data_IF_866197250281
#
_entry.id   IF_866197250281
#
_cell.length_a   1.000
_cell.length_b   1.000
_cell.length_c   1.000
_cell.angle_alpha   90.00
_cell.angle_beta   90.00
_cell.angle_gamma   90.00
#
_symmetry.space_group_name_H-M   'P 1'
#
loop_
_entity.id
_entity.type
_entity.pdbx_description
1 polymer ?
#
# COMPACT_ATOMS: atom_id res chain seq x y z
N UNK A 1 -6.75 15.82 6.45
CA UNK A 1 -5.96 15.23 6.41
C UNK A 1 -4.61 16.10 6.65
N UNK A 2 -4.44 17.12 5.95
CA UNK A 2 -3.54 18.48 5.95
C UNK A 2 -3.53 19.15 7.55
N UNK A 3 -4.74 19.20 8.17
CA UNK A 3 -5.08 19.90 9.59
C UNK A 3 -4.12 19.07 10.46
N UNK A 4 -4.00 17.89 10.11
CA UNK A 4 -3.29 16.93 11.39
C UNK A 4 -2.00 16.46 11.33
N UNK A 5 -1.16 16.96 10.16
CA UNK A 5 0.53 17.15 10.12
C UNK A 5 0.43 18.22 11.30
N UNK A 6 1.75 18.03 11.67
CA UNK A 6 1.94 18.16 13.37
C UNK A 6 2.95 19.59 12.39
N UNK A 7 2.21 20.83 13.76
CA UNK A 7 2.99 21.61 13.40
C UNK A 7 3.85 22.20 14.29
N UNK A 8 4.63 23.59 14.57
CA UNK A 8 5.83 23.48 15.00
C UNK A 8 5.40 23.59 16.30
N UNK A 9 4.19 24.06 16.75
CA UNK A 9 3.63 23.72 18.09
C UNK A 9 3.61 22.25 18.92
N UNK A 10 4.03 21.49 17.96
CA UNK A 10 3.63 20.30 18.78
C UNK A 10 5.06 19.57 19.23
N UNK A 11 4.62 18.98 20.32
CA UNK A 11 5.93 18.81 21.24
C UNK A 11 6.63 17.41 20.85
N UNK A 12 7.61 17.12 21.40
CA UNK A 12 8.14 15.68 21.07
C UNK A 12 7.62 14.66 22.00
N UNK A 13 6.88 14.86 22.63
CA UNK A 13 6.06 13.82 23.76
C UNK A 13 5.06 13.80 23.21
N UNK A 14 4.13 14.52 22.09
CA UNK A 14 3.04 14.61 21.12
C UNK A 14 3.36 13.69 20.22
N UNK A 15 4.68 13.94 19.55
CA UNK A 15 4.30 13.34 18.82
C UNK A 15 4.80 11.79 18.65
N UNK A 16 5.46 11.53 19.84
CA UNK A 16 5.61 9.73 20.37
C UNK A 16 4.18 9.29 20.51
N UNK A 17 3.29 9.98 21.27
CA UNK A 17 2.05 9.60 21.61
C UNK A 17 0.95 9.72 20.75
N UNK A 18 1.18 10.78 19.58
CA UNK A 18 0.54 10.91 18.74
C UNK A 18 -0.86 11.20 19.06
N UNK A 19 -0.63 12.42 20.26
CA UNK A 19 -1.74 12.91 20.62
C UNK A 19 -2.11 14.20 20.65
N UNK A 20 -0.97 15.35 19.53
CA UNK A 20 -1.41 16.27 18.64
C UNK A 20 -2.88 16.60 17.81
N UNK A 21 -3.47 15.55 17.67
CA UNK A 21 -5.19 15.61 17.33
C UNK A 21 -5.73 14.09 17.44
N UNK A 22 -7.10 14.57 17.16
CA UNK A 22 -8.14 13.72 17.49
C UNK A 22 -9.08 13.68 16.22
N UNK A 23 -9.99 12.35 16.37
CA UNK A 23 -11.00 11.98 15.83
C UNK A 23 -10.63 10.49 14.75
N UNK A 24 -11.49 10.06 13.98
CA UNK A 24 -11.50 8.81 13.25
C UNK A 24 -10.69 9.24 12.70
N UNK A 25 -9.77 7.32 11.95
CA UNK A 25 -8.87 7.05 10.75
C UNK A 25 -9.47 6.98 10.45
N UNK A 26 -8.88 7.61 8.95
CA UNK A 26 -9.33 6.99 7.49
C UNK A 26 -8.69 5.88 6.67
N UNK A 27 -9.29 5.18 6.06
CA UNK A 27 -9.11 4.74 5.80
C UNK A 27 -9.74 4.27 3.74
N UNK A 28 -8.76 4.48 2.80
CA UNK A 28 -9.01 4.69 1.93
C UNK A 28 -8.26 2.97 0.97
N UNK A 29 -9.53 2.26 0.04
CA UNK A 29 -9.47 1.31 0.03
C UNK A 29 -9.62 1.09 -1.73
N UNK A 30 -8.56 0.91 -2.60
CA UNK A 30 -8.96 1.03 -3.81
C UNK A 30 -8.40 -0.26 -4.18
N UNK A 31 -9.92 -0.76 -4.96
CA UNK A 31 -9.62 -2.02 -5.23
C UNK A 31 -9.42 -2.03 -7.37
N UNK A 32 -9.09 -2.61 -7.53
CA UNK A 32 -8.68 -3.17 -9.03
C UNK A 32 -8.04 -1.66 -9.42
N UNK A 33 -6.47 -0.73 -8.80
CA UNK A 33 -6.17 0.30 -9.22
C UNK A 33 -5.41 0.34 -10.20
N UNK A 34 -5.25 -0.81 -11.14
CA UNK A 34 -5.01 -0.38 -12.27
C UNK A 34 -6.03 0.02 -13.60
N UNK A 35 -7.36 -0.14 -12.88
CA UNK A 35 -8.51 0.55 -13.41
C UNK A 35 -8.88 2.09 -13.05
N UNK A 36 -8.21 2.80 -11.79
CA UNK A 36 -8.88 3.68 -11.22
C UNK A 36 -7.12 4.64 -11.68
N UNK A 37 -5.94 4.47 -11.60
CA UNK A 37 -5.00 4.96 -12.19
C UNK A 37 -4.80 4.23 -14.06
N UNK A 38 -5.13 4.84 -14.77
CA UNK A 38 -5.10 4.70 -16.02
C UNK A 38 -3.77 5.53 -16.77
N UNK A 39 -3.50 4.98 -17.28
CA UNK A 39 -2.35 5.65 -18.40
C UNK A 39 -2.71 6.63 -19.18
N UNK A 40 -1.91 7.93 -18.76
CA UNK A 40 -2.15 8.71 -19.39
C UNK A 40 -3.22 10.08 -18.64
N UNK A 41 -3.85 9.68 -18.03
CA UNK A 41 -5.04 10.38 -16.86
C UNK A 41 -4.63 11.14 -16.01
N UNK A 42 -5.05 11.59 -14.85
CA UNK A 42 -4.88 12.07 -13.94
C UNK A 42 -5.04 10.85 -12.40
N UNK A 43 -4.22 10.70 -12.20
CA UNK A 43 -4.27 9.84 -11.12
C UNK A 43 -5.08 10.51 -9.60
N UNK A 44 -6.34 10.21 -9.45
CA UNK A 44 -6.95 10.33 -8.15
C UNK A 44 -5.97 10.61 -6.72
N UNK A 45 -5.64 9.67 -7.10
CA UNK A 45 -4.51 8.95 -4.95
C UNK A 45 -2.99 10.11 -5.42
N UNK A 46 -3.15 10.89 -6.77
CA UNK A 46 -2.30 11.64 -6.69
C UNK A 46 -2.26 13.29 -4.90
N UNK A 47 -3.19 14.13 -4.61
CA UNK A 47 -2.89 14.47 -3.85
C UNK A 47 -2.66 13.88 -2.18
N UNK A 48 -3.15 12.21 -2.21
CA UNK A 48 -2.70 11.42 -1.07
C UNK A 48 -0.52 11.69 -0.98
N UNK A 49 -0.15 11.50 -2.51
CA UNK A 49 1.44 11.42 -2.33
C UNK A 49 2.10 11.85 -1.13
N UNK A 50 1.96 13.61 -1.06
CA UNK A 50 2.75 14.03 0.02
C UNK A 50 2.32 14.00 1.00
N UNK A 51 0.94 12.81 1.55
CA UNK A 51 0.68 12.07 3.06
C UNK A 51 1.44 10.91 3.40
N UNK A 52 1.49 10.56 2.43
CA UNK A 52 1.94 8.67 2.68
C UNK A 52 3.31 8.64 3.41
N UNK A 53 4.20 9.37 3.49
CA UNK A 53 5.30 9.41 4.06
C UNK A 53 5.22 9.66 6.28
N UNK A 54 3.96 10.42 6.31
CA UNK A 54 3.55 10.40 8.03
C UNK A 54 1.91 10.12 7.69
N UNK A 55 1.87 9.55 6.72
CA UNK A 55 0.82 8.77 6.91
C UNK A 55 -0.22 8.19 8.06
N UNK A 56 0.44 6.77 8.65
CA UNK A 56 0.50 6.63 10.47
C UNK A 56 0.30 7.58 11.19
N UNK A 57 1.21 9.04 11.21
CA UNK A 57 0.95 9.72 12.15
C UNK A 57 -0.31 10.67 12.19
N UNK A 58 -0.78 10.62 10.79
CA UNK A 58 -2.05 11.58 10.64
C UNK A 58 -3.34 10.83 10.53
N UNK A 59 -2.99 9.83 11.34
CA UNK A 59 -4.35 8.76 11.05
C UNK A 59 -4.85 8.27 9.32
N UNK A 60 -4.10 8.44 8.62
CA UNK A 60 -4.44 7.66 6.84
C UNK A 60 -3.82 6.03 6.72
N UNK A 61 -4.82 5.58 6.21
CA UNK A 61 -4.20 3.93 5.14
C UNK A 61 -4.97 3.92 4.47
N UNK A 62 -3.98 3.55 3.71
CA UNK A 62 -3.91 3.30 2.30
C UNK A 62 -3.71 1.90 1.71
N UNK A 63 -5.03 1.17 1.22
CA UNK A 63 -4.46 0.04 1.01
C UNK A 63 -4.81 -0.50 -0.76
N UNK A 64 -4.16 -0.34 -1.48
CA UNK A 64 -4.68 -0.62 -2.73
C UNK A 64 -4.39 -2.32 -3.23
N UNK A 65 -5.20 -2.70 -4.19
CA UNK A 65 -5.11 -4.03 -4.87
C UNK A 65 -5.11 -4.00 -6.39
N UNK A 66 -4.19 -4.47 -7.15
CA UNK A 66 -3.99 -5.21 -8.53
C UNK A 66 -3.69 -6.15 -9.02
N UNK A 67 -4.32 -6.13 -10.22
CA UNK A 67 -4.17 -7.77 -11.17
C UNK A 67 -2.46 -7.84 -11.15
N UNK A 68 -1.84 -8.79 -10.95
CA UNK A 68 -0.34 -9.29 -11.21
C UNK A 68 0.08 -8.99 -12.14
N UNK A 69 -0.43 -8.93 -13.44
CA UNK A 69 -0.58 -8.75 -15.03
C UNK A 69 0.00 -7.37 -15.24
N UNK A 70 1.03 -7.07 -16.12
CA UNK A 70 1.46 -5.87 -15.97
C UNK A 70 2.25 -5.19 -15.21
N UNK A 71 2.10 -5.58 -13.89
CA UNK A 71 2.30 -5.03 -12.45
C UNK A 71 4.19 -4.68 -12.48
N UNK A 72 4.80 -5.49 -13.42
CA UNK A 72 6.39 -4.57 -13.46
C UNK A 72 6.13 -3.31 -13.69
N UNK A 73 5.50 -3.22 -14.68
CA UNK A 73 5.35 -1.69 -15.88
C UNK A 73 4.74 -0.32 -14.57
N UNK A 74 4.08 -1.02 -14.21
CA UNK A 74 3.43 -0.06 -12.56
C UNK A 74 3.98 -0.31 -11.35
N UNK A 75 5.36 -0.86 -11.26
CA UNK A 75 6.35 -0.04 -10.61
C UNK A 75 6.51 0.88 -10.61
N UNK A 76 6.55 2.01 -11.25
CA UNK A 76 7.42 3.33 -11.93
C UNK A 76 5.82 4.31 -12.42
N UNK A 77 4.92 3.65 -11.25
CA UNK A 77 3.83 4.35 -11.39
C UNK A 77 3.87 5.34 -9.96
N UNK A 78 3.53 6.39 -9.97
CA UNK A 78 3.95 7.25 -8.92
C UNK A 78 3.40 7.08 -7.32
N UNK A 79 1.91 6.17 -7.34
CA UNK A 79 1.70 6.09 -6.36
C UNK A 79 2.31 4.53 -5.40
N UNK A 80 2.37 3.69 -7.15
CA UNK A 80 3.18 2.23 -6.33
C UNK A 80 4.63 2.49 -6.18
N UNK A 81 5.03 3.53 -6.95
CA UNK A 81 6.30 3.74 -6.33
C UNK A 81 6.60 4.61 -5.16
N UNK A 82 6.33 5.26 -4.64
CA UNK A 82 6.08 5.85 -3.58
C UNK A 82 5.90 5.07 -2.27
N UNK A 83 4.91 4.09 -2.45
CA UNK A 83 4.77 2.89 -1.46
C UNK A 83 5.93 1.87 -1.19
N UNK A 84 6.34 1.57 -2.56
CA UNK A 84 7.49 0.51 -2.14
C UNK A 84 8.68 1.64 -1.58
N UNK A 85 9.04 2.90 -2.23
CA UNK A 85 9.61 3.72 -1.71
C UNK A 85 10.06 3.44 0.16
N UNK A 86 8.63 3.75 0.30
CA UNK A 86 8.61 3.72 2.29
C UNK A 86 8.43 1.97 2.51
N UNK A 87 8.78 1.18 1.90
CA UNK A 87 8.98 -0.23 2.18
C UNK A 87 7.43 -0.35 2.90
N UNK A 88 6.52 -0.01 2.60
CA UNK A 88 4.75 -0.44 3.06
C UNK A 88 4.87 -1.67 2.55
N UNK A 89 4.42 -2.97 3.17
CA UNK A 89 4.27 -3.90 3.32
C UNK A 89 3.02 -4.58 2.28
N UNK A 90 3.16 -5.37 1.67
CA UNK A 90 1.87 -5.96 0.87
C UNK A 90 2.19 -7.16 0.48
N UNK A 91 0.92 -8.30 -0.17
CA UNK A 91 1.41 -9.62 -0.63
C UNK A 91 1.21 -9.38 -2.16
N UNK A 92 2.32 -10.57 -2.57
CA UNK A 92 2.10 -10.93 -4.10
C UNK A 92 1.72 -12.67 -3.91
N UNK A 93 0.55 -12.17 -4.88
CA UNK A 93 -0.28 -13.33 -4.95
C UNK A 93 -0.02 -13.92 -6.33
N UNK A 94 -0.88 -15.26 -6.43
CA UNK A 94 -0.68 -15.90 -8.00
C UNK A 94 -0.49 -14.83 -8.94
N UNK A 95 0.69 -15.52 -9.91
CA UNK A 95 0.98 -14.75 -11.63
C UNK A 95 1.96 -15.35 -12.13
N UNK A 96 2.15 -14.96 -13.44
CA UNK A 96 3.27 -15.23 -14.32
C UNK A 96 5.09 -14.85 -13.23
N UNK A 97 5.90 -15.51 -13.33
CA UNK A 97 7.15 -15.46 -12.86
C UNK A 97 7.47 -14.17 -14.11
N UNK A 98 7.23 -13.93 -15.39
CA UNK A 98 7.52 -12.96 -16.22
C UNK A 98 7.86 -11.84 -15.65
N UNK A 99 7.31 -11.43 -15.01
CA UNK A 99 6.73 -10.07 -13.93
C UNK A 99 7.87 -10.06 -13.64
N UNK A 100 8.65 -10.36 -13.01
CA UNK A 100 10.09 -10.32 -12.27
C UNK A 100 9.36 -10.07 -10.83
N UNK A 101 10.24 -9.27 -10.05
CA UNK A 101 10.68 -8.84 -8.68
C UNK A 101 9.40 -7.69 -8.80
N UNK A 102 8.53 -7.83 -7.41
CA UNK A 102 7.48 -6.78 -7.49
C UNK A 102 7.24 -6.34 -6.47
N UNK A 103 7.47 -7.15 -5.13
CA UNK A 103 7.48 -6.67 -3.93
C UNK A 103 8.91 -7.01 -3.26
N UNK A 104 10.47 -6.04 -2.75
CA UNK A 104 11.54 -6.72 -2.69
C UNK A 104 12.11 -7.34 -3.56
N UNK A 105 12.42 -8.68 -3.38
CA UNK A 105 12.87 -9.83 -4.13
C UNK A 105 11.79 -10.75 -4.53
N UNK A 106 10.34 -10.50 -4.34
CA UNK A 106 9.50 -11.59 -4.45
C UNK A 106 9.04 -11.77 -5.83
N UNK A 107 8.84 -12.15 -6.51
CA UNK A 107 8.58 -12.77 -7.92
C UNK A 107 6.84 -13.60 -8.00
N UNK A 108 6.39 -12.92 -8.65
CA UNK A 108 4.88 -13.89 -8.64
C UNK A 108 5.17 -15.24 -8.96
N UNK A 109 4.46 -16.14 -8.79
CA UNK A 109 4.38 -17.78 -8.93
C UNK A 109 2.93 -17.79 -8.88
N UNK A 110 2.30 -18.99 -9.91
CA UNK A 110 1.46 -20.06 -9.93
C UNK A 110 1.04 -20.29 -8.63
N UNK A 111 0.20 -20.24 -7.79
CA UNK A 111 -0.18 -20.60 -6.81
C UNK A 111 -2.01 -20.82 -6.26
N UNK A 112 -2.20 -21.46 -5.58
CA UNK A 112 -3.68 -21.72 -5.23
C UNK A 112 -4.33 -20.59 -5.24
N UNK A 113 -5.60 -20.84 -4.85
CA UNK A 113 -6.67 -19.61 -5.32
C UNK A 113 -6.17 -18.55 -3.46
N UNK A 114 -6.15 -17.74 -2.77
CA UNK A 114 -6.20 -17.26 -1.81
C UNK A 114 -4.58 -17.39 -1.19
N UNK A 115 -3.43 -18.08 -1.91
CA UNK A 115 -2.10 -18.25 -1.74
C UNK A 115 -1.53 -17.15 -2.18
N UNK A 116 -0.46 -16.53 -0.93
CA UNK A 116 0.43 -15.50 -1.49
C UNK A 116 1.50 -15.33 -0.34
N UNK A 117 2.65 -14.29 -1.13
CA UNK A 117 3.63 -14.42 -0.15
C UNK A 117 3.53 -12.83 0.48
N UNK A 118 3.57 -12.88 1.67
CA UNK A 118 3.48 -11.41 2.56
C UNK A 118 5.19 -11.16 2.72
N UNK A 119 4.95 -9.52 2.44
CA UNK A 119 6.39 -8.82 2.36
C UNK A 119 6.59 -7.76 3.14
N UNK A 120 7.00 -7.72 4.39
CA UNK A 120 6.94 -6.63 5.17
C UNK A 120 8.42 -6.33 5.79
N UNK A 121 8.93 -5.13 6.34
CA UNK A 121 9.81 -4.93 7.24
C UNK A 121 10.56 -6.24 8.11
N UNK A 122 8.98 -6.45 9.20
CA UNK A 122 9.38 -6.87 10.54
C UNK A 122 9.33 -8.16 9.96
N UNK A 123 8.69 -8.62 9.19
CA UNK A 123 8.12 -10.02 8.80
C UNK A 123 8.73 -10.87 8.02
N UNK A 124 9.97 -9.85 6.84
CA UNK A 124 10.32 -10.45 6.06
C UNK A 124 9.25 -10.92 4.92
N UNK A 125 9.13 -11.79 4.28
CA UNK A 125 8.87 -12.73 3.45
C UNK A 125 8.63 -14.40 4.23
N UNK A 126 6.82 -14.21 4.25
CA UNK A 126 6.10 -15.39 4.70
C UNK A 126 5.08 -15.88 3.83
N UNK A 127 4.74 -17.33 3.36
CA UNK A 127 3.88 -17.90 2.73
C UNK A 127 2.54 -17.43 3.95
N UNK A 128 1.57 -17.08 3.30
CA UNK A 128 0.27 -17.09 3.61
C UNK A 128 -1.45 -17.57 2.94
N UNK A 129 -1.77 -18.06 3.61
CA UNK A 129 -3.08 -18.59 2.98
C UNK A 129 -4.28 -17.47 3.42
N UNK A 130 -4.63 -16.51 2.55
CA UNK A 130 -6.08 -15.88 2.95
C UNK A 130 -7.44 -16.82 3.02
N UNK A 131 -7.89 -16.67 3.99
CA UNK A 131 -9.25 -17.72 4.03
C UNK A 131 -10.44 -16.65 2.88
N UNK A 132 -11.30 -17.84 2.26
CA UNK A 132 -12.22 -17.53 1.60
C UNK A 132 -13.47 -18.24 1.93
N UNK A 133 -14.37 -17.38 1.82
CA UNK A 133 -15.92 -17.72 2.13
C UNK A 133 -16.12 -17.36 0.45
N UNK A 134 -17.18 -17.86 0.68
CA UNK A 134 -18.25 -18.43 -1.49
C UNK A 134 -19.14 -17.52 -0.81
N UNK A 135 -19.36 -16.07 -1.46
CA UNK A 135 -20.40 -15.30 -1.51
C UNK A 135 -21.81 -16.36 -1.75
N UNK A 136 -22.62 -15.78 -0.65
CA UNK A 136 -24.35 -15.73 -0.79
C UNK A 136 -24.70 -15.92 -1.67
#
# INVERSE_FOLDING_TARGET
MRRRLPGAAVTQQQLRDRSWWSGPELYVLVDDYDLVATQGGPNPLAPLLGLLAQAKDVGLHLIVTRRSGGAARALFEPVIARLRELSTPGIVMSGSPDEGPLLGNVKPSVMPPGRGTLVGRKAGQQLIQIAWLPPE
#
